data_IF_989685338209
#
_entry.id   IF_989685338209
#
_cell.length_a   1.000
_cell.length_b   1.000
_cell.length_c   1.000
_cell.angle_alpha   90.00
_cell.angle_beta   90.00
_cell.angle_gamma   90.00
#
_symmetry.space_group_name_H-M   'P 1'
#
loop_
_entity.id
_entity.type
_entity.pdbx_description
1 polymer ?
#
# COMPACT_ATOMS: atom_id res chain seq x y z
N UNK A 1 0.98 -15.91 -10.05
CA UNK A 1 1.77 -15.40 -8.49
C UNK A 1 2.65 -16.42 -7.91
N UNK A 2 3.79 -15.94 -7.15
CA UNK A 2 4.19 -16.39 -6.03
C UNK A 2 3.82 -16.84 -5.07
N UNK A 3 3.90 -17.52 -3.78
CA UNK A 3 3.58 -17.64 -2.51
C UNK A 3 3.87 -16.21 -1.89
N UNK A 4 5.02 -15.62 -1.58
CA UNK A 4 5.60 -14.04 -1.47
C UNK A 4 4.88 -13.63 -2.09
N UNK A 5 4.41 -13.06 -3.29
CA UNK A 5 3.52 -12.26 -3.87
C UNK A 5 1.93 -12.50 -3.42
N UNK A 6 1.84 -13.43 -3.33
CA UNK A 6 0.15 -13.90 -3.44
C UNK A 6 0.29 -13.19 -1.41
N UNK A 7 0.77 -13.72 -0.23
CA UNK A 7 1.26 -12.76 0.67
C UNK A 7 1.07 -11.57 1.06
N UNK A 8 1.70 -10.90 0.18
CA UNK A 8 1.91 -9.32 -0.37
C UNK A 8 0.87 -8.89 -0.12
N UNK A 9 -0.02 -9.35 -1.43
CA UNK A 9 -1.52 -9.16 -1.29
C UNK A 9 -2.60 -9.17 -0.66
N UNK A 10 -2.36 -10.37 -0.07
CA UNK A 10 -3.36 -10.42 1.49
C UNK A 10 -2.53 -9.11 2.70
N UNK A 11 -1.60 -9.07 2.81
CA UNK A 11 -1.03 -8.39 3.63
C UNK A 11 -1.86 -6.64 3.20
N UNK A 12 -1.64 -6.61 2.17
CA UNK A 12 -2.18 -5.51 1.46
C UNK A 12 -3.84 -5.05 1.57
N UNK A 13 -4.44 -6.22 1.63
CA UNK A 13 -5.89 -6.19 1.47
C UNK A 13 -5.72 -5.62 3.70
N UNK A 14 -5.34 -6.84 4.38
CA UNK A 14 -5.50 -6.23 5.80
C UNK A 14 -5.06 -5.05 6.07
N UNK A 15 -4.30 -4.60 5.56
CA UNK A 15 -3.59 -2.80 5.89
C UNK A 15 -4.87 -2.02 5.39
N UNK A 16 -5.12 -2.21 4.24
CA UNK A 16 -6.87 -1.72 3.53
C UNK A 16 -8.00 -1.76 4.87
N UNK A 17 -8.08 -2.62 5.19
CA UNK A 17 -9.18 -3.08 6.03
C UNK A 17 -8.71 -2.42 7.50
N UNK A 18 -7.97 -2.24 8.04
CA UNK A 18 -7.04 -1.75 8.88
C UNK A 18 -7.10 -0.18 8.98
N UNK A 19 -6.89 0.40 8.02
CA UNK A 19 -6.80 1.62 7.64
C UNK A 19 -8.39 2.21 7.25
N UNK A 20 -9.28 1.55 6.84
CA UNK A 20 -10.82 1.64 6.83
C UNK A 20 -11.40 1.62 8.51
N UNK A 21 -11.07 1.01 9.15
CA UNK A 21 -11.75 0.39 10.18
C UNK A 21 -11.60 1.58 11.19
N UNK A 22 -10.27 2.27 11.29
CA UNK A 22 -9.55 3.59 11.91
C UNK A 22 -10.34 4.45 11.21
N UNK A 23 -10.46 4.65 10.03
CA UNK A 23 -11.79 5.83 9.57
C UNK A 23 -13.04 6.13 10.33
N UNK A 24 -13.23 4.53 10.17
CA UNK A 24 -14.89 4.53 11.00
C UNK A 24 -14.50 5.50 12.20
N UNK A 25 -13.80 5.08 13.43
CA UNK A 25 -14.00 5.70 14.01
C UNK A 25 -13.24 7.12 14.36
N UNK A 26 -13.31 7.78 13.31
CA UNK A 26 -12.82 9.62 12.95
C UNK A 26 -14.01 10.45 13.08
N UNK A 27 -14.23 10.79 13.79
CA UNK A 27 -15.37 12.18 13.47
C UNK A 27 -14.24 13.42 12.32
N UNK A 28 -15.47 13.13 11.44
CA UNK A 28 -15.14 14.73 10.25
C UNK A 28 -13.65 14.17 9.54
N UNK A 29 -12.94 14.93 9.13
CA UNK A 29 -11.78 14.91 8.24
C UNK A 29 -12.17 14.00 7.25
N UNK A 30 -13.44 14.57 6.49
CA UNK A 30 -14.10 13.30 5.19
C UNK A 30 -12.73 13.51 4.15
N UNK A 31 -12.40 14.81 3.84
CA UNK A 31 -11.95 14.33 2.50
C UNK A 31 -10.44 13.70 2.76
N UNK A 32 -9.80 13.79 4.36
CA UNK A 32 -8.80 13.39 3.97
C UNK A 32 -8.78 11.93 4.59
N UNK A 33 -10.35 11.11 5.18
CA UNK A 33 -10.33 9.90 5.06
C UNK A 33 -10.89 9.35 3.66
N UNK A 34 -11.23 9.85 3.19
CA UNK A 34 -11.83 9.60 1.68
C UNK A 34 -10.16 9.35 0.46
N UNK A 35 -9.29 10.37 0.59
CA UNK A 35 -8.27 9.93 0.39
C UNK A 35 -7.32 8.84 0.89
N UNK A 36 -7.15 8.44 2.20
CA UNK A 36 -6.25 7.13 2.93
C UNK A 36 -7.05 6.10 2.29
N UNK A 37 -8.60 5.63 2.04
CA UNK A 37 -8.96 4.67 1.94
C UNK A 37 -9.18 4.42 0.04
N UNK A 38 -8.74 5.93 -0.27
CA UNK A 38 -8.56 5.33 -1.59
C UNK A 38 -7.09 5.07 -1.93
N UNK A 39 -6.02 5.45 -1.42
CA UNK A 39 -4.85 5.18 -1.82
C UNK A 39 -4.09 3.69 -0.97
N UNK A 40 -5.02 3.94 0.11
CA UNK A 40 -4.35 2.05 0.91
C UNK A 40 -5.34 1.39 0.16
N UNK A 41 -6.31 1.31 -0.57
CA UNK A 41 -6.96 0.83 -1.48
C UNK A 41 -6.29 0.11 -2.56
N UNK A 42 -5.84 1.11 -3.42
CA UNK A 42 -5.42 1.01 -4.78
C UNK A 42 -3.67 0.27 -4.77
N UNK A 43 -3.16 -0.23 -3.29
CA UNK A 43 -2.02 -0.88 -2.85
C UNK A 43 -2.55 -2.02 -3.35
N UNK A 44 -3.12 -2.95 -2.62
CA UNK A 44 -3.40 -3.88 -3.15
C UNK A 44 -4.11 -4.21 -4.24
N UNK A 45 -5.19 -3.39 -4.79
CA UNK A 45 -5.86 -3.70 -6.39
C UNK A 45 -4.95 -3.43 -7.33
N UNK A 46 -3.43 -2.62 -7.16
CA UNK A 46 -2.19 -2.85 -8.30
C UNK A 46 -1.76 -4.33 -8.26
N UNK A 47 -1.50 -5.01 -6.87
CA UNK A 47 -0.71 -5.79 -6.42
C UNK A 47 -1.55 -6.90 -7.09
N UNK A 48 -2.44 -7.14 -6.74
CA UNK A 48 -3.99 -7.84 -7.66
C UNK A 48 -4.33 -8.13 -9.13
N UNK A 49 -3.89 -6.83 -9.68
CA UNK A 49 -4.14 -6.76 -11.04
C UNK A 49 -2.65 -7.20 -12.15
N UNK A 50 -1.40 -7.33 -11.37
CA UNK A 50 -0.13 -7.62 -11.70
C UNK A 50 -0.01 -9.22 -11.72
N UNK A 51 -0.93 -9.96 -11.00
CA UNK A 51 -1.21 -11.34 -11.27
C UNK A 51 -1.45 -11.44 -12.85
N UNK A 52 -2.29 -10.99 -13.84
CA UNK A 52 -2.32 -10.84 -14.51
C UNK A 52 -1.81 -9.78 -15.59
N UNK A 53 -0.50 -9.82 -15.28
CA UNK A 53 0.35 -8.92 -16.08
C UNK A 53 0.53 -9.88 -17.94
N UNK A 54 0.47 -9.15 -18.78
CA UNK A 54 0.85 -9.79 -20.03
C UNK A 54 1.75 -9.71 -20.17
N UNK A 55 2.74 -9.04 -19.36
CA UNK A 55 4.52 -8.74 -19.33
C UNK A 55 5.21 -8.60 -18.20
N UNK A 56 6.59 -8.72 -18.21
CA UNK A 56 7.25 -7.97 -17.25
C UNK A 56 7.54 -6.73 -17.03
N UNK A 57 7.64 -5.78 -18.42
CA UNK A 57 7.21 -4.02 -17.96
C UNK A 57 5.74 -4.22 -17.40
N UNK A 58 4.51 -4.92 -17.75
CA UNK A 58 3.07 -4.51 -17.07
C UNK A 58 3.08 -4.80 -15.87
N UNK A 59 4.20 -5.64 -15.20
CA UNK A 59 3.94 -6.21 -13.82
C UNK A 59 4.97 -5.51 -13.04
N UNK A 60 6.39 -4.84 -13.56
CA UNK A 60 6.42 -3.85 -13.02
C UNK A 60 5.83 -2.45 -12.98
N UNK A 61 4.91 -2.38 -13.82
CA UNK A 61 4.50 -0.79 -13.98
C UNK A 61 3.51 -0.84 -12.64
N UNK A 62 2.60 -1.93 -12.90
CA UNK A 62 1.76 -2.34 -11.77
C UNK A 62 1.78 -2.16 -10.07
N UNK A 63 3.21 -2.68 -9.93
CA UNK A 63 3.77 -2.53 -8.67
C UNK A 63 4.49 -1.04 -8.46
N UNK A 64 4.91 -0.92 -9.17
CA UNK A 64 5.41 0.92 -9.46
C UNK A 64 4.23 1.99 -9.15
N UNK A 65 2.80 1.81 -9.51
CA UNK A 65 1.58 1.94 -8.98
C UNK A 65 1.49 2.02 -7.59
N UNK A 66 1.40 0.93 -7.35
CA UNK A 66 1.40 0.21 -5.86
C UNK A 66 2.53 0.81 -4.90
N UNK A 67 3.58 1.24 -5.37
CA UNK A 67 4.42 1.63 -4.50
C UNK A 67 4.27 3.53 -4.70
N UNK A 68 4.00 4.17 -5.41
CA UNK A 68 3.83 5.21 -5.27
C UNK A 68 2.09 5.65 -4.65
N UNK A 69 1.01 4.90 -4.04
CA UNK A 69 0.21 4.60 -3.69
C UNK A 69 0.68 4.07 -1.97
N UNK A 70 1.35 3.31 -2.01
CA UNK A 70 1.81 3.57 -0.39
C UNK A 70 2.52 4.58 -0.13
N UNK A 71 3.56 5.13 -0.95
CA UNK A 71 3.57 6.53 -0.22
C UNK A 71 2.94 7.73 -0.38
N UNK A 72 1.59 8.04 -1.09
CA UNK A 72 0.59 8.64 -0.53
C UNK A 72 -0.26 8.09 0.88
N UNK A 73 -0.55 6.75 1.12
CA UNK A 73 -0.88 6.32 2.04
C UNK A 73 -0.19 7.40 3.19
N UNK A 74 1.06 6.79 3.20
CA UNK A 74 1.99 7.24 4.21
C UNK A 74 1.86 8.93 4.25
N UNK A 75 1.46 9.64 3.64
CA UNK A 75 1.39 10.68 3.66
C UNK A 75 -0.28 11.56 4.09
N UNK A 76 -1.01 10.55 3.77
CA UNK A 76 -2.27 11.10 4.51
C UNK A 76 -2.66 10.63 5.89
N UNK A 77 -1.70 9.09 6.06
CA UNK A 77 -1.65 8.91 7.86
C UNK A 77 -0.70 10.07 8.87
N UNK A 78 0.26 10.77 8.21
CA UNK A 78 0.94 11.79 9.00
C UNK A 78 -0.18 12.48 9.08
N UNK A 79 -0.78 13.11 8.23
CA UNK A 79 -1.39 13.97 7.93
C UNK A 79 -2.75 14.16 9.39
N UNK A 80 -3.64 12.66 9.48
CA UNK A 80 -4.05 12.55 10.18
C UNK A 80 -3.79 12.90 11.68
N UNK A 81 -2.42 12.29 11.98
CA UNK A 81 -1.97 11.99 13.02
C UNK A 81 -1.87 13.48 13.62
N UNK A 82 -1.25 14.13 12.43
CA UNK A 82 -0.82 15.60 12.87
C UNK A 82 -1.92 16.87 12.99
N UNK A 83 -3.46 16.39 12.47
CA UNK A 83 -4.15 17.20 13.13
C UNK A 83 -4.90 16.31 14.28
N UNK A 84 -4.61 15.45 15.39
CA UNK A 84 -4.87 14.51 16.00
C UNK A 84 -5.86 14.05 15.80
N UNK A 85 -6.52 13.42 15.04
CA UNK A 85 -7.36 12.19 14.78
C UNK A 85 -7.20 10.92 14.84
N UNK A 86 -5.94 10.59 15.36
CA UNK A 86 -5.34 9.23 15.31
C UNK A 86 -4.28 9.51 16.56
N UNK A 87 -4.36 8.42 17.48
CA UNK A 87 -3.78 8.70 18.59
C UNK A 87 -1.99 8.05 18.12
N UNK A 88 -0.57 8.61 18.63
CA UNK A 88 0.21 8.14 18.73
C UNK A 88 0.99 6.18 18.11
N UNK A 89 -0.22 5.50 19.22
CA UNK A 89 0.26 4.21 19.15
C UNK A 89 -0.50 3.85 17.86
N UNK A 90 -1.77 3.83 17.29
CA UNK A 90 -2.67 3.66 16.59
C UNK A 90 -1.61 3.79 14.84
N UNK A 91 -1.12 5.08 15.17
CA UNK A 91 -0.10 5.62 13.49
C UNK A 91 1.16 5.06 13.84
N UNK A 92 1.82 4.58 15.06
CA UNK A 92 2.99 3.81 15.08
C UNK A 92 2.97 2.50 13.91
N UNK A 93 1.73 1.71 14.61
CA UNK A 93 1.04 0.77 14.43
C UNK A 93 0.76 0.94 12.48
N UNK A 94 0.25 1.50 12.20
CA UNK A 94 -0.44 1.49 11.01
C UNK A 94 1.20 1.81 9.79
N UNK A 95 1.80 2.97 10.70
CA UNK A 95 3.25 2.93 10.10
C UNK A 95 4.08 2.16 9.90
N UNK A 96 3.90 0.93 10.44
CA UNK A 96 5.42 0.10 10.72
C UNK A 96 3.92 -0.92 9.74
N UNK A 97 3.19 -0.90 9.88
CA UNK A 97 2.28 -2.14 8.65
C UNK A 97 2.65 -1.70 7.70
N UNK A 98 2.96 -0.41 6.65
CA UNK A 98 2.83 0.13 5.55
C UNK A 98 4.08 0.07 5.14
N UNK A 99 4.80 0.56 5.88
CA UNK A 99 5.74 0.18 5.70
C UNK A 99 6.89 -0.74 5.34
N UNK A 100 6.51 -2.22 5.80
CA UNK A 100 6.39 -3.44 5.51
C UNK A 100 5.97 -3.60 4.07
N UNK A 101 4.92 -3.29 3.83
CA UNK A 101 4.74 -3.41 2.58
C UNK A 101 5.00 -2.36 1.59
N UNK A 102 5.33 -1.89 1.89
CA UNK A 102 6.53 -0.62 1.02
C UNK A 102 8.00 -1.39 0.62
N UNK A 103 8.15 -1.75 1.58
CA UNK A 103 9.50 -2.27 1.66
C UNK A 103 9.75 -3.57 0.88
N UNK A 104 8.30 -4.40 0.52
CA UNK A 104 7.98 -5.96 -0.48
C UNK A 104 8.34 -5.21 -1.50
N UNK A 105 7.43 -4.21 -1.94
CA UNK A 105 7.28 -3.47 -2.97
C UNK A 105 8.69 -3.45 -3.58
N UNK A 106 9.37 -2.73 -3.34
CA UNK A 106 10.47 -2.47 -3.77
C UNK A 106 11.48 -3.17 -4.02
N UNK A 107 11.67 -4.23 -3.16
CA UNK A 107 12.31 -5.70 -3.09
C UNK A 107 11.81 -6.21 -4.42
N UNK A 108 10.36 -6.38 -4.54
CA UNK A 108 9.80 -7.38 -5.85
C UNK A 108 9.91 -6.36 -7.28
N UNK A 109 10.03 -4.73 -7.34
CA UNK A 109 10.45 -4.28 -8.27
C UNK A 109 11.86 -4.17 -8.48
N UNK A 110 12.74 -4.22 -7.98
CA UNK A 110 13.92 -4.67 -7.74
C UNK A 110 14.56 -6.01 -8.75
N UNK A 111 14.07 -6.57 -7.89
CA UNK A 111 14.12 -8.26 -8.56
C UNK A 111 13.91 -8.38 -9.89
N UNK A 112 12.44 -7.85 -10.16
CA UNK A 112 12.15 -8.25 -11.92
C UNK A 112 12.69 -7.04 -12.72
N UNK A 113 13.12 -5.69 -12.61
CA UNK A 113 14.25 -5.10 -13.14
C UNK A 113 15.60 -5.93 -13.58
N UNK A 114 15.78 -6.72 -11.96
CA UNK A 114 17.17 -7.38 -12.53
C UNK A 114 16.88 -8.30 -13.39
N UNK A 115 16.29 -9.16 -13.51
CA UNK A 115 15.57 -10.39 -14.00
C UNK A 115 15.15 -10.27 -15.70
N UNK A 116 14.89 -8.57 -16.24
CA UNK A 116 14.82 -8.13 -17.28
C UNK A 116 15.73 -7.94 -17.64
N UNK A 117 16.89 -6.95 -17.27
CA UNK A 117 18.02 -6.82 -17.52
C UNK A 117 18.70 -8.35 -18.14
N UNK A 118 18.50 -9.43 -17.17
CA UNK A 118 19.76 -10.42 -17.91
C UNK A 118 18.61 -11.34 -18.80
N UNK A 119 18.37 -10.40 -20.09
CA UNK A 119 17.62 -11.44 -20.77
C UNK A 119 18.33 -10.57 -22.21
#
# INVERSE_FOLDING_TARGET
>A
MTDDKNALRLASIDFAIAISDICDTIKGCSVYKNQIIRSSSSIGANIHEAKYAQSRADFINKFEIALKESSETDYWLELLYRKNAIDVKTYAKLKNQGGSIRRKLISSITTAKRNSEQV
#
